data_IF_065778320884
#
_entry.id   IF_065778320884
#
_cell.length_a   1.000
_cell.length_b   1.000
_cell.length_c   1.000
_cell.angle_alpha   90.00
_cell.angle_beta   90.00
_cell.angle_gamma   90.00
#
_symmetry.space_group_name_H-M   'P 1'
#
loop_
_entity.id
_entity.type
_entity.pdbx_description
1 polymer ?
#
# COMPACT_ATOMS: atom_id res chain seq x y z
N UNK A 1 -18.47 -7.51 -13.61
CA UNK A 1 -17.89 -7.29 -14.88
C UNK A 1 -16.74 -6.16 -14.18
N UNK A 2 -15.55 -6.82 -15.34
CA UNK A 2 -14.09 -5.53 -14.70
C UNK A 2 -14.51 -4.75 -15.91
N UNK A 3 -13.94 -3.51 -16.06
CA UNK A 3 -13.84 -2.69 -16.66
C UNK A 3 -12.34 -1.49 -16.70
N UNK A 4 -11.93 -1.31 -17.58
CA UNK A 4 -10.64 -0.17 -17.30
C UNK A 4 -11.37 1.05 -18.17
N UNK A 5 -10.62 1.81 -17.38
CA UNK A 5 -11.00 3.91 -18.27
C UNK A 5 -9.38 4.47 -18.55
N UNK A 6 -9.33 4.14 -19.91
CA UNK A 6 -7.89 4.87 -20.45
C UNK A 6 -8.11 6.38 -20.51
N UNK A 7 -7.51 7.25 -19.69
CA UNK A 7 -7.48 8.55 -19.72
C UNK A 7 -6.27 9.01 -20.97
N UNK A 8 -6.52 9.42 -22.31
CA UNK A 8 -5.23 10.39 -22.93
C UNK A 8 -4.61 11.02 -22.36
N UNK A 9 -3.43 11.02 -22.29
CA UNK A 9 -2.33 12.28 -21.81
C UNK A 9 -2.42 13.15 -22.98
N UNK A 10 -3.37 14.11 -23.31
CA UNK A 10 -2.86 15.29 -24.56
C UNK A 10 -2.51 16.44 -23.83
N UNK A 11 -1.48 16.85 -23.75
CA UNK A 11 -0.48 17.72 -23.58
C UNK A 11 -1.38 19.17 -23.98
N UNK A 12 -2.02 18.56 -25.26
CA UNK A 12 -2.00 20.14 -26.22
C UNK A 12 -3.65 19.68 -26.58
N UNK A 13 -4.80 20.41 -25.89
CA UNK A 13 -5.90 20.63 -26.45
C UNK A 13 -6.37 20.15 -27.71
N UNK A 14 -6.48 18.66 -27.34
CA UNK A 14 -7.82 18.27 -28.59
C UNK A 14 -8.53 16.94 -27.69
N UNK A 15 -9.70 17.22 -27.99
CA UNK A 15 -11.21 16.57 -27.22
C UNK A 15 -10.58 14.95 -26.93
N UNK A 16 -10.02 14.45 -26.20
CA UNK A 16 -9.07 13.61 -25.94
C UNK A 16 -10.51 12.78 -24.96
N UNK A 17 -11.34 11.43 -25.74
CA UNK A 17 -12.18 10.95 -24.88
C UNK A 17 -11.78 10.32 -24.49
N UNK A 18 -11.95 10.52 -22.77
CA UNK A 18 -12.08 9.05 -22.23
C UNK A 18 -12.40 7.82 -22.39
N UNK A 19 -12.12 6.46 -22.65
CA UNK A 19 -12.47 5.29 -23.07
C UNK A 19 -13.08 4.54 -22.29
N UNK A 20 -13.78 3.79 -21.90
CA UNK A 20 -13.91 2.94 -20.97
C UNK A 20 -14.41 1.39 -21.70
N UNK A 21 -13.72 0.02 -21.56
CA UNK A 21 -13.55 -0.91 -22.39
C UNK A 21 -13.66 -2.07 -21.23
N UNK A 22 -14.61 -2.92 -21.78
CA UNK A 22 -14.61 -4.09 -20.86
C UNK A 22 -13.33 -5.18 -20.82
N UNK A 23 -13.17 -5.88 -19.46
CA UNK A 23 -12.13 -7.19 -19.43
C UNK A 23 -13.01 -7.85 -19.18
N UNK A 24 -13.91 -8.15 -19.64
CA UNK A 24 -15.01 -9.36 -19.57
C UNK A 24 -15.24 -9.88 -17.65
N UNK A 25 -15.73 -10.60 -17.27
CA UNK A 25 -15.41 -11.02 -15.92
C UNK A 25 -14.70 -11.44 -14.72
N UNK A 26 -14.76 -10.47 -14.09
CA UNK A 26 -13.78 -10.20 -12.57
C UNK A 26 -13.57 -11.70 -12.21
N UNK A 27 -12.40 -12.31 -11.67
CA UNK A 27 -12.54 -13.82 -11.62
C UNK A 27 -12.68 -13.67 -9.94
N UNK A 28 -12.85 -12.73 -9.46
CA UNK A 28 -13.21 -12.88 -7.86
C UNK A 28 -13.93 -11.76 -7.37
N UNK A 29 -14.58 -12.01 -5.81
CA UNK A 29 -15.34 -10.77 -5.42
C UNK A 29 -14.13 -10.02 -4.43
N UNK A 30 -14.33 -8.42 -4.07
CA UNK A 30 -13.61 -8.18 -3.70
C UNK A 30 -13.97 -8.27 -2.05
N UNK A 31 -13.16 -8.24 -1.03
CA UNK A 31 -13.23 -8.45 0.37
C UNK A 31 -12.74 -7.60 1.05
N UNK A 32 -13.38 -6.99 1.56
CA UNK A 32 -12.97 -5.77 2.77
C UNK A 32 -13.14 -4.51 2.21
N UNK A 33 -12.13 -3.22 2.86
CA UNK A 33 -12.33 -2.56 2.92
C UNK A 33 -11.43 -2.21 0.82
N UNK A 34 -11.16 -1.25 0.39
CA UNK A 34 -11.28 -0.95 -1.19
C UNK A 34 -9.73 -0.71 -0.92
N UNK A 35 -8.56 -0.73 0.17
CA UNK A 35 -7.16 -0.74 0.44
C UNK A 35 -6.20 -1.62 -1.15
N UNK A 36 -5.81 -1.24 -1.85
CA UNK A 36 -4.96 -1.60 -3.08
C UNK A 36 -3.40 -0.92 -2.75
N UNK A 37 -2.23 -1.88 -3.67
CA UNK A 37 -0.83 -1.14 -4.07
C UNK A 37 -1.06 -1.32 -5.16
N UNK A 38 0.01 -0.25 -5.51
CA UNK A 38 0.18 -0.38 -6.94
C UNK A 38 2.01 -0.33 -6.97
N UNK A 39 2.66 -1.53 -7.28
CA UNK A 39 4.06 -2.00 -7.79
C UNK A 39 4.10 -2.30 -8.79
N UNK A 40 5.06 -1.84 -9.90
CA UNK A 40 5.68 -2.26 -11.45
C UNK A 40 4.73 -2.39 -12.30
N UNK A 41 4.01 -1.39 -12.37
CA UNK A 41 2.36 -1.36 -13.16
C UNK A 41 1.96 -2.48 -13.13
N UNK A 42 1.69 -3.06 -11.65
CA UNK A 42 0.84 -4.16 -11.18
C UNK A 42 -0.04 -3.32 -9.99
N UNK A 43 -1.62 -3.51 -9.87
CA UNK A 43 -2.25 -3.03 -8.98
C UNK A 43 -2.39 -4.46 -8.32
N UNK A 44 -2.61 -4.65 -6.82
CA UNK A 44 -2.89 -5.31 -5.94
C UNK A 44 -4.26 -5.26 -5.15
N UNK A 45 -4.57 -6.28 -4.96
CA UNK A 45 -5.94 -6.15 -3.70
C UNK A 45 -6.31 -7.69 -3.12
N UNK A 46 -6.75 -8.01 -1.65
CA UNK A 46 -7.57 -8.70 -1.76
C UNK A 46 -8.38 -9.36 -1.75
N UNK A 47 -8.41 -10.71 -1.84
CA UNK A 47 -9.38 -11.26 -2.65
C UNK A 47 -9.81 -12.42 -1.83
N UNK A 48 -11.19 -13.05 -1.84
CA UNK A 48 -11.34 -14.59 -1.29
C UNK A 48 -13.12 -14.41 -0.98
N UNK A 49 -13.50 -15.84 -0.92
CA UNK A 49 -14.89 -16.03 -0.82
C UNK A 49 -15.43 -15.62 0.69
N UNK A 50 -14.41 -15.18 1.61
CA UNK A 50 -14.67 -15.59 3.31
C UNK A 50 -14.29 -14.61 3.79
N UNK A 51 -14.97 -13.32 4.00
CA UNK A 51 -14.71 -12.23 4.85
C UNK A 51 -13.15 -12.12 5.98
N UNK A 52 -13.88 -13.52 6.59
CA UNK A 52 -13.35 -13.80 8.14
C UNK A 52 -12.70 -15.22 8.29
N UNK A 53 -12.55 -15.49 7.04
CA UNK A 53 -11.96 -16.86 6.82
C UNK A 53 -10.31 -16.59 6.37
N UNK A 54 -9.03 -16.83 6.85
CA UNK A 54 -7.67 -16.44 6.92
C UNK A 54 -7.93 -17.26 5.54
N UNK A 55 -8.47 -18.40 5.49
CA UNK A 55 -7.93 -19.13 4.56
C UNK A 55 -8.43 -19.53 2.78
N UNK A 56 -9.07 -18.32 2.90
CA UNK A 56 -9.68 -18.16 1.67
C UNK A 56 -9.52 -16.67 1.12
N UNK A 57 -7.96 -16.44 2.06
CA UNK A 57 -7.63 -14.70 1.90
C UNK A 57 -6.82 -15.08 0.51
N UNK A 58 -6.65 -14.50 -0.52
CA UNK A 58 -5.49 -14.28 -1.22
C UNK A 58 -5.47 -12.92 -2.28
N UNK A 59 -4.42 -12.70 -2.51
CA UNK A 59 -3.64 -11.13 -3.42
C UNK A 59 -4.07 -11.53 -4.31
N UNK A 60 -5.13 -10.54 -5.27
CA UNK A 60 -4.75 -10.54 -6.51
C UNK A 60 -4.18 -9.56 -7.35
N UNK A 61 -3.56 -9.70 -8.38
CA UNK A 61 -2.90 -8.88 -9.12
C UNK A 61 -3.56 -8.26 -10.51
N UNK A 62 -3.40 -7.34 -10.99
CA UNK A 62 -3.90 -6.98 -11.82
C UNK A 62 -2.74 -6.22 -12.85
N UNK A 63 -1.39 -6.97 -14.28
CA UNK A 63 -0.77 -6.37 -14.75
C UNK A 63 -1.60 -4.81 -16.14
N UNK A 64 -0.96 -3.42 -15.77
CA UNK A 64 -1.40 -2.85 -16.42
C UNK A 64 -0.95 -2.91 -18.20
N UNK A 65 0.40 -3.11 -18.31
CA UNK A 65 0.63 -3.57 -19.46
C UNK A 65 0.06 -4.55 -20.47
N UNK A 66 0.06 -5.92 -20.14
CA UNK A 66 -0.10 -7.19 -20.26
C UNK A 66 -1.82 -7.69 -19.79
N UNK A 67 -2.25 -6.91 -19.38
CA UNK A 67 -3.98 -6.76 -18.64
C UNK A 67 -4.08 -7.95 -18.46
N UNK A 68 -3.69 -8.58 -17.65
CA UNK A 68 -3.94 -9.61 -16.94
C UNK A 68 -3.82 -10.09 -15.77
N UNK A 69 -4.56 -11.26 -15.23
CA UNK A 69 -5.20 -10.86 -13.64
C UNK A 69 -4.20 -11.91 -13.44
N UNK A 70 -3.13 -12.22 -12.27
CA UNK A 70 -2.75 -13.27 -11.74
C UNK A 70 -2.92 -13.36 -10.22
N UNK A 71 -2.48 -14.06 -9.52
CA UNK A 71 -2.69 -14.40 -8.19
C UNK A 71 -0.95 -14.72 -7.39
N UNK A 72 -1.04 -13.62 -6.39
CA UNK A 72 0.04 -13.90 -5.87
C UNK A 72 -0.41 -14.49 -4.14
N UNK A 73 0.79 -15.60 -3.50
CA UNK A 73 0.70 -16.17 -2.22
C UNK A 73 0.31 -15.51 -1.35
N UNK A 74 -0.24 -15.33 -0.38
CA UNK A 74 -0.72 -15.10 0.90
C UNK A 74 0.74 -15.25 2.05
N UNK A 75 1.04 -14.46 2.74
CA UNK A 75 1.88 -15.02 3.48
C UNK A 75 1.33 -15.93 5.32
N UNK A 76 0.50 -17.07 4.62
CA UNK A 76 -0.01 -17.82 5.62
C UNK A 76 0.47 -18.12 6.85
N UNK A 77 1.56 -18.37 6.80
CA UNK A 77 2.30 -19.07 7.96
C UNK A 77 2.47 -18.12 8.96
N UNK A 78 2.31 -16.83 8.47
CA UNK A 78 2.60 -15.93 9.34
C UNK A 78 1.72 -14.90 9.86
N UNK A 79 0.40 -14.63 8.83
CA UNK A 79 -0.55 -14.25 9.12
C UNK A 79 -1.85 -15.01 9.47
N UNK A 80 -2.23 -15.50 10.40
CA UNK A 80 -4.22 -15.89 10.24
C UNK A 80 -5.10 -14.69 10.64
N UNK A 81 -4.75 -13.69 10.09
CA UNK A 81 -5.98 -12.70 10.48
C UNK A 81 -7.32 -12.27 9.39
N UNK A 82 -8.23 -12.11 9.88
CA UNK A 82 -9.30 -11.43 8.94
C UNK A 82 -8.89 -10.70 7.91
N UNK A 83 -9.82 -10.19 6.67
CA UNK A 83 -8.96 -8.89 5.80
C UNK A 83 -9.24 -7.91 6.25
N UNK A 84 -10.18 -7.43 7.13
CA UNK A 84 -10.18 -6.26 8.31
C UNK A 84 -9.34 -5.90 9.02
N UNK A 85 -7.91 -6.72 9.34
CA UNK A 85 -6.98 -6.52 10.33
C UNK A 85 -5.30 -6.59 8.79
N UNK A 86 -5.81 -6.24 7.52
CA UNK A 86 -4.87 -6.72 6.55
C UNK A 86 -5.09 -5.44 5.24
N UNK A 87 -4.20 -4.72 4.83
CA UNK A 87 -3.94 -3.61 4.26
C UNK A 87 -2.62 -4.22 3.05
N UNK A 88 -2.72 -3.41 1.91
CA UNK A 88 -1.84 -3.58 0.94
C UNK A 88 -1.13 -2.28 0.54
N UNK A 89 0.19 -2.37 0.22
CA UNK A 89 0.76 -1.03 0.42
C UNK A 89 2.01 -1.42 0.00
N UNK A 90 2.57 -0.08 -0.96
CA UNK A 90 3.61 0.00 -1.80
C UNK A 90 4.85 0.51 -0.45
N UNK A 91 6.15 0.06 -0.33
CA UNK A 91 7.02 0.14 0.09
C UNK A 91 8.12 0.14 -0.66
N UNK A 92 9.49 1.08 -0.88
CA UNK A 92 10.54 1.00 -1.43
C UNK A 92 10.48 0.05 -2.60
N UNK A 93 9.71 0.49 -3.54
CA UNK A 93 9.17 -0.18 -4.58
C UNK A 93 8.82 -1.66 -4.12
N UNK A 94 8.24 -2.28 -3.34
CA UNK A 94 7.74 -3.71 -3.36
C UNK A 94 6.43 -3.71 -2.59
N UNK A 95 5.74 -4.65 -2.98
CA UNK A 95 4.57 -4.72 -1.83
C UNK A 95 4.56 -5.44 -0.86
N UNK A 96 4.01 -4.82 -0.15
CA UNK A 96 3.78 -5.16 1.24
C UNK A 96 2.20 -5.52 1.50
N UNK A 97 2.28 -6.28 2.74
CA UNK A 97 0.98 -6.64 3.59
C UNK A 97 1.24 -6.45 4.84
N UNK A 98 0.68 -5.47 5.18
CA UNK A 98 0.58 -4.83 6.72
C UNK A 98 -0.43 -6.16 7.25
N UNK A 99 -0.61 -6.59 8.79
CA UNK A 99 -1.08 -6.97 9.72
C UNK A 99 -1.04 -6.60 11.02
N UNK A 100 -2.63 -6.09 11.48
CA UNK A 100 -2.32 -5.21 12.60
C UNK A 100 -4.23 -5.54 13.46
N UNK A 101 -4.14 -6.31 14.41
CA UNK A 101 -5.02 -5.63 15.60
C UNK A 101 -5.37 -4.42 15.79
N UNK A 102 -6.89 -3.81 15.83
CA UNK A 102 -6.74 -2.41 16.52
C UNK A 102 -7.02 -2.22 18.28
N UNK A 103 -6.51 -3.58 18.87
CA UNK A 103 -6.29 -3.35 20.36
C UNK A 103 -5.01 -4.03 20.19
N UNK A 104 -4.13 -4.45 19.21
CA UNK A 104 -2.68 -4.27 19.28
C UNK A 104 -1.77 -3.28 19.28
N UNK A 105 -0.67 -2.63 19.92
CA UNK A 105 -0.23 -1.15 19.46
C UNK A 105 1.38 -1.36 18.84
N UNK A 106 0.84 -2.91 17.79
CA UNK A 106 2.01 -3.30 16.96
C UNK A 106 1.22 -3.56 15.72
N UNK A 107 1.93 -3.09 14.20
CA UNK A 107 1.72 -3.33 13.49
C UNK A 107 2.97 -4.12 12.66
N UNK A 108 2.82 -5.28 11.97
CA UNK A 108 3.90 -5.78 11.68
C UNK A 108 3.62 -6.07 9.87
N UNK A 109 5.20 -5.67 9.16
CA UNK A 109 4.88 -5.29 7.73
C UNK A 109 5.98 -6.66 7.07
N UNK A 110 5.14 -7.25 6.50
CA UNK A 110 5.21 -8.32 5.31
C UNK A 110 6.21 -7.75 4.23
N UNK A 111 7.26 -8.10 3.40
CA UNK A 111 7.53 -7.71 2.01
C UNK A 111 7.98 -8.80 1.26
N UNK A 112 7.16 -8.21 0.17
CA UNK A 112 7.49 -9.00 -0.94
C UNK A 112 8.70 -9.44 -1.69
N UNK A 113 9.40 -10.67 -1.40
CA UNK A 113 10.97 -10.70 -2.21
C UNK A 113 10.76 -10.71 -3.82
N UNK A 114 11.22 -10.22 -4.43
CA UNK A 114 11.30 -10.47 -6.34
C UNK A 114 12.24 -11.22 -6.38
N UNK A 115 13.08 -11.81 -5.97
CA UNK A 115 14.71 -13.14 -6.12
C UNK A 115 14.10 -14.40 -6.02
N UNK A 116 13.06 -14.51 -5.96
CA UNK A 116 12.45 -16.35 -5.41
C UNK A 116 11.54 -16.28 -6.21
N UNK A 117 11.95 -17.35 -7.72
CA UNK A 117 11.19 -18.13 -8.31
C UNK A 117 9.66 -18.73 -7.63
N UNK A 118 8.86 -18.49 -8.84
CA UNK A 118 7.36 -18.50 -8.33
C UNK A 118 6.36 -19.34 -7.42
N UNK A 119 7.26 -20.38 -6.61
CA UNK A 119 6.62 -21.64 -6.16
C UNK A 119 7.37 -21.51 -4.87
N UNK A 120 8.14 -20.75 -4.28
CA UNK A 120 8.49 -21.05 -3.09
C UNK A 120 7.77 -20.46 -1.75
N UNK A 121 7.25 -21.21 -0.93
CA UNK A 121 6.26 -20.71 -0.07
C UNK A 121 6.92 -19.60 0.99
N UNK A 122 8.15 -19.12 0.49
CA UNK A 122 8.88 -18.44 1.48
C UNK A 122 9.20 -16.82 0.80
N UNK A 123 8.07 -16.55 0.23
CA UNK A 123 8.59 -15.31 -0.92
C UNK A 123 8.28 -14.13 0.26
N UNK A 124 7.46 -13.85 1.01
CA UNK A 124 6.92 -12.95 2.39
C UNK A 124 8.55 -13.07 3.26
N UNK A 125 9.22 -11.84 3.89
CA UNK A 125 9.90 -11.86 4.53
C UNK A 125 9.17 -10.52 5.79
N UNK A 126 9.14 -11.13 7.02
CA UNK A 126 8.43 -9.76 8.14
C UNK A 126 10.13 -8.85 7.89
N UNK A 127 9.87 -7.08 7.21
CA UNK A 127 10.43 -6.44 7.06
C UNK A 127 10.53 -5.57 8.21
N UNK A 128 9.38 -5.29 8.81
CA UNK A 128 9.54 -3.90 10.13
C UNK A 128 8.34 -4.86 11.39
N UNK A 129 8.37 -4.49 12.57
CA UNK A 129 7.75 -4.60 13.23
C UNK A 129 7.76 -3.08 14.20
N UNK A 130 6.47 -2.41 13.30
CA UNK A 130 6.37 -0.71 14.13
C UNK A 130 5.24 -0.51 15.46
N UNK A 131 5.95 -0.38 16.50
CA UNK A 131 5.73 0.25 17.62
C UNK A 131 4.69 1.77 17.31
N UNK A 132 3.50 1.15 18.11
CA UNK A 132 2.48 2.32 18.18
C UNK A 132 2.27 3.12 19.30
N UNK A 133 2.94 2.78 20.18
CA UNK A 133 3.18 3.45 21.58
C UNK A 133 2.61 4.93 21.48
N UNK A 134 1.90 5.83 22.25
CA UNK A 134 1.31 7.22 22.51
C UNK A 134 0.69 7.59 21.27
N UNK A 135 0.34 6.63 20.57
CA UNK A 135 -0.56 6.64 19.11
C UNK A 135 -1.96 6.42 19.54
N UNK A 136 -3.41 6.68 19.10
CA UNK A 136 -4.13 5.94 18.88
C UNK A 136 -4.54 5.18 17.90
N UNK A 137 -4.30 3.64 18.03
CA UNK A 137 -3.87 3.01 17.63
C UNK A 137 -4.95 2.27 16.98
N UNK A 138 -6.11 2.67 17.17
CA UNK A 138 -7.88 1.83 17.09
C UNK A 138 -7.75 2.01 15.34
N UNK A 139 -7.17 3.02 15.03
CA UNK A 139 -7.47 3.94 13.56
C UNK A 139 -6.40 4.41 12.85
N UNK A 140 -5.27 2.78 12.39
CA UNK A 140 -3.88 3.20 11.77
C UNK A 140 -3.71 2.68 10.91
N UNK A 141 -3.00 3.20 9.38
CA UNK A 141 -2.76 2.75 8.68
C UNK A 141 -1.35 2.74 8.32
N UNK A 142 -0.64 2.63 7.41
CA UNK A 142 0.34 2.69 6.33
C UNK A 142 0.26 3.02 4.87
N UNK A 143 0.52 3.90 4.91
CA UNK A 143 -0.02 4.94 3.30
C UNK A 143 0.85 4.69 2.23
N UNK A 144 2.20 4.36 2.61
CA UNK A 144 3.25 4.91 1.59
C UNK A 144 4.60 4.74 2.16
N UNK A 145 5.88 5.13 1.59
CA UNK A 145 6.74 5.27 1.60
C UNK A 145 7.53 6.58 1.10
N UNK A 146 8.46 7.32 1.91
CA UNK A 146 8.77 8.34 1.43
C UNK A 146 10.50 7.82 1.53
N UNK A 147 10.92 7.95 0.05
CA UNK A 147 12.47 8.09 -0.30
C UNK A 147 12.84 9.58 0.04
N UNK A 148 14.24 9.68 1.07
CA UNK A 148 14.82 10.96 0.97
C UNK A 148 15.56 10.92 0.21
N UNK A 149 16.02 10.99 -1.44
CA UNK A 149 16.84 11.03 -2.12
C UNK A 149 17.28 12.50 -2.43
N UNK A 150 18.64 12.76 -1.57
CA UNK A 150 19.38 13.59 -2.50
C UNK A 150 20.63 13.17 -2.98
N UNK A 151 21.12 12.27 -3.34
CA UNK A 151 22.36 11.48 -3.58
C UNK A 151 21.96 10.12 -4.38
N UNK A 152 22.46 9.59 -5.63
CA UNK A 152 22.22 8.65 -5.85
C UNK A 152 22.73 7.05 -5.23
N UNK A 153 23.04 6.91 -3.91
CA UNK A 153 23.02 5.97 -3.05
C UNK A 153 21.81 5.03 -2.97
N UNK A 154 22.45 3.40 -3.34
CA UNK A 154 21.63 2.18 -3.39
C UNK A 154 20.89 1.72 -2.03
N UNK A 155 20.94 2.65 -1.11
CA UNK A 155 20.44 2.37 0.41
C UNK A 155 19.73 3.99 0.51
N UNK A 156 18.40 4.38 -0.13
CA UNK A 156 18.01 5.53 0.26
C UNK A 156 17.22 5.24 1.61
N UNK A 157 17.96 6.50 2.64
CA UNK A 157 16.98 6.82 4.00
C UNK A 157 15.39 7.18 3.34
N UNK A 158 14.71 6.61 4.47
CA UNK A 158 13.38 7.31 4.10
C UNK A 158 12.69 6.82 5.33
N UNK A 159 11.35 7.17 4.76
CA UNK A 159 10.29 7.34 6.16
C UNK A 159 8.56 6.78 5.67
N UNK A 160 8.24 5.59 6.67
CA UNK A 160 7.31 5.30 6.42
C UNK A 160 5.66 6.31 6.80
N UNK A 161 5.01 6.83 5.76
CA UNK A 161 3.99 7.48 5.97
C UNK A 161 2.69 6.67 7.00
N UNK A 162 2.13 7.23 7.76
CA UNK A 162 1.25 6.96 8.77
C UNK A 162 -0.07 7.85 8.94
N UNK A 163 -1.18 7.20 8.67
CA UNK A 163 -2.23 7.53 9.43
C UNK A 163 -2.80 7.19 10.33
N UNK A 164 -3.19 8.10 11.36
CA UNK A 164 -3.70 7.23 12.73
C UNK A 164 -5.15 8.52 12.71
N UNK A 165 -6.05 7.66 13.97
CA UNK A 165 -6.99 8.29 13.75
C UNK A 165 -7.32 8.89 12.48
N UNK A 166 -8.76 9.92 12.79
CA UNK A 166 -9.37 10.21 11.83
C UNK A 166 -8.70 11.30 11.17
N UNK A 167 -7.71 12.04 11.52
CA UNK A 167 -7.37 13.37 10.64
C UNK A 167 -6.10 13.25 11.07
N UNK A 168 -5.08 12.47 11.63
CA UNK A 168 -4.01 12.62 11.59
C UNK A 168 -2.75 11.84 10.82
N UNK A 169 -1.88 12.46 10.51
CA UNK A 169 -0.77 11.97 9.68
C UNK A 169 0.84 12.19 10.16
N UNK A 170 1.26 10.69 10.11
CA UNK A 170 2.87 11.23 11.03
C UNK A 170 3.89 10.07 10.31
N UNK A 171 5.25 10.50 10.38
CA UNK A 171 6.39 9.60 9.86
C UNK A 171 6.54 8.49 10.35
N UNK A 172 6.91 7.65 10.08
CA UNK A 172 7.75 6.42 11.18
C UNK A 172 9.42 6.59 10.76
N UNK A 173 10.33 6.59 10.83
CA UNK A 173 11.63 5.96 10.78
C UNK A 173 12.13 4.53 10.90
N UNK A 174 11.68 3.62 10.28
CA UNK A 174 11.79 2.24 10.65
C UNK A 174 13.03 1.59 10.86
N UNK A 175 14.55 2.71 10.97
CA UNK A 175 16.06 2.32 11.46
C UNK A 175 16.04 2.73 12.76
N UNK A 176 15.45 4.09 13.32
CA UNK A 176 15.53 4.17 14.53
C UNK A 176 14.67 4.02 15.26
N UNK A 177 13.18 3.63 15.10
CA UNK A 177 12.04 3.05 15.30
C UNK A 177 11.07 4.25 15.73
N UNK A 178 11.60 5.78 15.19
CA UNK A 178 10.86 6.43 16.07
C UNK A 178 9.58 7.41 15.29
N UNK A 179 7.99 8.26 15.74
CA UNK A 179 7.22 8.03 15.08
C UNK A 179 7.04 10.12 15.36
N UNK A 180 6.84 10.59 14.41
CA UNK A 180 7.00 12.28 14.27
C UNK A 180 5.32 12.48 13.92
N UNK A 181 4.95 13.13 14.37
CA UNK A 181 3.36 13.68 13.99
C UNK A 181 3.73 14.81 12.76
N UNK A 182 2.68 14.85 11.72
CA UNK A 182 2.53 16.03 11.28
C UNK A 182 2.54 17.31 11.57
N UNK A 183 1.49 17.30 12.54
CA UNK A 183 0.69 18.62 13.21
C UNK A 183 2.11 19.17 13.75
N UNK A 184 3.19 18.60 14.19
CA UNK A 184 4.11 19.37 14.97
C UNK A 184 4.58 19.97 13.94
N UNK A 185 4.68 20.01 12.77
CA UNK A 185 5.73 20.47 11.92
C UNK A 185 4.88 21.73 11.36
N UNK A 186 3.74 21.56 11.30
CA UNK A 186 2.77 22.95 10.30
C UNK A 186 3.01 24.21 11.35
N UNK A 187 2.63 23.98 12.47
CA UNK A 187 3.34 25.31 13.52
C UNK A 187 4.57 25.61 13.00
N UNK A 188 5.62 25.20 12.28
CA UNK A 188 7.28 25.94 12.29
C UNK A 188 7.66 25.93 10.98
N UNK A 189 6.76 25.66 9.98
CA UNK A 189 7.29 26.69 8.43
C UNK A 189 6.46 26.35 7.83
N UNK A 190 5.51 26.98 7.07
CA UNK A 190 4.41 26.91 6.46
C UNK A 190 4.75 26.70 4.76
N UNK A 191 5.92 27.27 4.14
CA UNK A 191 6.27 27.39 3.03
C UNK A 191 6.60 26.00 2.09
N UNK A 192 7.66 25.64 2.84
CA UNK A 192 8.25 24.32 2.27
C UNK A 192 6.89 22.82 2.01
N UNK A 193 6.54 22.33 2.91
CA UNK A 193 5.41 21.45 3.36
C UNK A 193 4.22 21.69 2.46
N UNK A 194 4.31 22.76 1.65
CA UNK A 194 2.88 22.90 0.69
C UNK A 194 3.16 22.46 -0.83
N UNK A 195 4.51 22.20 -1.11
CA UNK A 195 4.65 21.55 -2.01
C UNK A 195 4.89 20.21 -2.08
N UNK A 196 4.80 19.22 -1.11
CA UNK A 196 4.56 17.67 -0.82
C UNK A 196 3.68 17.46 -1.06
N UNK A 197 2.50 18.56 -0.56
CA UNK A 197 0.81 18.04 -0.86
C UNK A 197 0.45 18.20 -2.15
N UNK A 198 1.00 19.22 -2.68
CA UNK A 198 0.09 19.80 -3.93
C UNK A 198 1.05 18.24 -4.89
N UNK A 199 2.15 17.64 -4.92
CA UNK A 199 2.49 16.88 -5.97
C UNK A 199 1.75 15.14 -5.91
N UNK A 200 0.75 15.20 -5.00
CA UNK A 200 -0.21 14.24 -4.68
C UNK A 200 -1.58 14.27 -5.22
N UNK A 201 -1.99 15.79 -5.18
CA UNK A 201 -3.42 15.68 -6.07
C UNK A 201 -3.64 15.11 -7.69
N UNK A 202 -2.56 14.47 -8.08
CA UNK A 202 -2.95 13.61 -9.40
C UNK A 202 -2.67 12.39 -9.39
N UNK A 203 -3.49 11.56 -8.30
CA UNK A 203 -3.57 10.45 -7.73
C UNK A 203 -4.85 9.94 -7.33
N UNK A 204 -5.63 10.62 -7.55
CA UNK A 204 -7.42 10.45 -7.25
C UNK A 204 -7.78 10.32 -8.62
#
# INVERSE_FOLDING_TARGET
>A
MCEILTIPTSEIGSDSQENWRSLGKCPFAFLGRKDYASVDDKIYWLVGEKKFDPDCIRIMSFDLRSENFGLVCFPKKYSNRSVECLDLVEIKERLCLTDRLPWESTIYVWMMMRDKEEFANDLWIKKYRIELLGIDHHDVRILGYLSTNNTGDSQSEGEILIKFGTKSFGFYDPIHGRFRDLADKITTNPGADLQLLLDRKNLL
#
